data_IF_279769915400
#
_entry.id   IF_279769915400
#
_cell.length_a   1.000
_cell.length_b   1.000
_cell.length_c   1.000
_cell.angle_alpha   90.00
_cell.angle_beta   90.00
_cell.angle_gamma   90.00
#
_symmetry.space_group_name_H-M   'P 1'
#
loop_
_entity.id
_entity.type
_entity.pdbx_description
1 polymer ?
#
# COMPACT_ATOMS: atom_id res chain seq x y z
N UNK A 1 -8.68 6.47 8.89
CA UNK A 1 -7.73 5.57 8.52
C UNK A 1 -6.56 5.45 9.80
N UNK A 2 -6.61 4.52 11.25
CA UNK A 2 -5.98 4.54 11.84
C UNK A 2 -4.16 4.09 11.61
N UNK A 3 -3.86 3.28 10.50
CA UNK A 3 -3.26 3.04 10.03
C UNK A 3 -1.72 3.84 9.36
N UNK A 4 -2.63 5.36 8.68
CA UNK A 4 -1.71 5.93 7.82
C UNK A 4 -0.30 6.70 8.89
N UNK A 5 0.16 6.11 10.02
CA UNK A 5 1.78 6.93 10.46
C UNK A 5 2.03 5.78 10.28
N UNK A 6 1.93 4.49 10.54
CA UNK A 6 2.14 3.84 10.80
C UNK A 6 2.53 2.89 9.49
N UNK A 7 2.09 3.13 8.23
CA UNK A 7 2.42 3.28 6.84
C UNK A 7 3.60 3.89 6.42
N UNK A 8 3.22 5.40 7.01
CA UNK A 8 4.53 6.64 6.69
C UNK A 8 5.60 5.95 7.30
N UNK A 9 5.60 5.28 8.66
CA UNK A 9 6.91 4.76 9.19
C UNK A 9 7.54 3.88 8.18
N UNK A 10 6.63 2.84 7.58
CA UNK A 10 7.41 1.53 7.29
C UNK A 10 7.80 2.27 5.85
N UNK A 11 7.11 3.32 5.52
CA UNK A 11 7.84 3.89 4.10
C UNK A 11 9.39 4.23 4.35
N UNK A 12 9.35 4.80 5.49
CA UNK A 12 10.68 5.54 5.38
C UNK A 12 11.53 4.70 5.43
N UNK A 13 11.20 3.85 6.36
CA UNK A 13 11.63 2.44 6.91
C UNK A 13 12.46 1.84 5.47
N UNK A 14 11.25 1.41 4.59
CA UNK A 14 11.95 1.20 3.31
C UNK A 14 12.78 1.61 2.21
N UNK A 15 12.75 3.23 1.90
CA UNK A 15 13.32 3.65 1.46
C UNK A 15 15.03 3.42 2.17
N UNK A 16 15.09 3.07 3.34
CA UNK A 16 16.38 2.92 3.00
C UNK A 16 17.18 1.58 2.28
N UNK A 17 15.94 0.76 2.25
CA UNK A 17 16.41 -0.80 1.58
C UNK A 17 15.92 -0.75 0.38
N UNK A 18 15.38 0.35 -0.79
CA UNK A 18 14.99 0.33 -1.66
C UNK A 18 13.75 0.11 -2.66
N UNK A 19 13.01 0.18 -0.93
CA UNK A 19 11.70 0.34 -1.39
C UNK A 19 10.49 1.23 -0.87
N UNK A 20 9.10 1.30 -0.90
CA UNK A 20 8.54 2.12 -0.87
C UNK A 20 7.03 1.70 -0.84
N UNK A 21 6.27 2.34 0.36
CA UNK A 21 4.78 2.01 0.51
C UNK A 21 4.56 2.98 -0.82
N UNK A 22 3.25 2.63 -1.31
CA UNK A 22 2.45 3.08 -2.28
C UNK A 22 0.87 2.56 -1.99
N UNK A 23 0.24 3.71 -1.93
CA UNK A 23 -1.22 3.52 -1.60
C UNK A 23 -2.35 3.73 -2.77
N UNK A 24 -3.43 3.18 -2.91
CA UNK A 24 -4.42 3.18 -3.93
C UNK A 24 -5.75 3.45 -3.22
N UNK A 25 -6.23 4.32 -3.16
CA UNK A 25 -7.53 4.85 -2.74
C UNK A 25 -8.67 4.71 -3.82
N UNK A 26 -10.21 3.73 -3.66
CA UNK A 26 -10.94 3.14 -4.49
C UNK A 26 -11.57 3.97 -5.23
N UNK A 27 -11.77 5.36 -4.15
CA UNK A 27 -12.39 6.38 -4.41
C UNK A 27 -11.81 7.45 -5.51
N UNK A 28 -10.53 7.55 -5.54
CA UNK A 28 -9.96 8.24 -6.24
C UNK A 28 -9.60 7.66 -8.01
N UNK A 29 -10.23 6.47 -8.15
CA UNK A 29 -10.15 6.40 -9.30
C UNK A 29 -10.74 6.77 -10.34
N UNK A 30 -10.04 6.96 -11.68
CA UNK A 30 -10.86 8.06 -12.64
C UNK A 30 -10.34 9.03 -12.45
N UNK A 31 -9.21 9.70 -11.49
CA UNK A 31 -8.71 10.75 -10.93
C UNK A 31 -10.40 12.18 -10.54
N UNK A 32 -10.89 11.08 -10.07
CA UNK A 32 -12.10 12.33 -8.91
C UNK A 32 -11.88 13.12 -8.22
N UNK A 33 -11.61 14.11 -8.90
CA UNK A 33 -11.02 15.63 -8.34
C UNK A 33 -11.50 16.04 -6.87
N UNK A 34 -12.62 15.95 -6.44
CA UNK A 34 -13.19 15.53 -5.32
C UNK A 34 -12.78 14.75 -4.17
N UNK A 35 -12.72 13.48 -4.17
CA UNK A 35 -12.10 12.43 -3.77
C UNK A 35 -10.79 12.49 -3.99
N UNK A 36 -9.86 13.02 -4.56
CA UNK A 36 -8.78 13.35 -4.69
C UNK A 36 -8.54 14.08 -3.50
N UNK A 37 -9.37 15.90 -3.48
CA UNK A 37 -8.60 16.43 -2.54
C UNK A 37 -8.81 15.81 -1.00
N UNK A 38 -10.63 15.59 -0.90
CA UNK A 38 -10.52 14.59 0.36
C UNK A 38 -9.73 13.99 1.13
N UNK A 39 -8.70 12.92 0.03
CA UNK A 39 -7.97 12.33 -0.01
C UNK A 39 -6.30 12.84 0.75
N UNK A 40 -6.18 13.63 -0.42
CA UNK A 40 -4.96 14.93 0.46
C UNK A 40 -5.00 15.21 1.39
N UNK A 41 -6.22 15.62 2.00
CA UNK A 41 -6.30 16.62 3.24
C UNK A 41 -6.59 15.35 4.70
N UNK A 42 -7.10 14.32 4.21
CA UNK A 42 -6.96 13.17 5.29
C UNK A 42 -5.62 13.06 5.51
N UNK A 43 -4.54 12.65 4.76
CA UNK A 43 -3.08 12.12 4.22
C UNK A 43 -2.55 13.37 5.05
N UNK A 44 -2.46 14.44 4.53
CA UNK A 44 -1.51 15.40 5.31
C UNK A 44 -2.04 15.39 6.99
N UNK A 45 -3.19 15.75 7.31
CA UNK A 45 -3.69 15.77 8.87
C UNK A 45 -2.77 14.34 9.31
N UNK A 46 -2.74 13.39 9.13
CA UNK A 46 -2.08 12.48 9.74
C UNK A 46 -0.74 12.11 9.56
N UNK A 47 -0.16 13.25 8.65
CA UNK A 47 1.46 13.53 8.49
C UNK A 47 1.75 11.90 7.69
N UNK A 48 1.31 11.42 6.66
CA UNK A 48 1.51 10.76 5.82
C UNK A 48 1.48 11.39 4.38
N UNK A 49 2.93 10.25 3.96
CA UNK A 49 3.75 11.87 2.83
C UNK A 49 4.01 10.81 1.58
N UNK A 50 3.64 9.25 2.09
CA UNK A 50 4.04 8.10 1.31
C UNK A 50 3.17 8.76 -0.47
N UNK A 51 3.10 7.83 -1.43
CA UNK A 51 2.75 7.74 -2.73
C UNK A 51 1.69 7.03 -2.73
N UNK A 52 0.68 8.01 -3.28
CA UNK A 52 -0.42 7.65 -3.39
C UNK A 52 -0.77 7.38 -5.14
N UNK A 53 -1.38 6.60 -5.73
CA UNK A 53 -1.51 6.59 -7.50
C UNK A 53 -3.48 6.42 -7.46
N UNK A 54 -3.70 6.72 -8.57
CA UNK A 54 -4.98 6.37 -8.96
C UNK A 54 -4.57 5.95 -10.77
N UNK A 55 -5.71 5.18 -11.08
CA UNK A 55 -5.71 4.70 -12.85
C UNK A 55 -7.39 4.64 -13.01
N UNK A 56 -7.57 4.28 -14.29
CA UNK A 56 -9.04 4.37 -14.96
C UNK A 56 -9.40 3.08 -14.11
N UNK A 57 -10.82 3.38 -13.80
CA UNK A 57 -11.45 2.26 -13.05
C UNK A 57 -11.67 0.77 -14.34
N UNK A 58 -11.60 1.26 -15.59
CA UNK A 58 -11.34 0.08 -16.75
C UNK A 58 -9.91 -0.31 -17.08
N UNK A 59 -9.08 -0.20 -16.89
CA UNK A 59 -8.11 -0.63 -16.36
C UNK A 59 -7.79 -2.46 -15.80
N UNK A 60 -6.98 -3.15 -16.10
CA UNK A 60 -6.32 -4.03 -14.94
C UNK A 60 -6.28 -3.72 -14.07
N UNK A 61 -5.48 -2.90 -13.63
CA UNK A 61 -5.03 -2.10 -12.12
C UNK A 61 -6.76 -1.60 -11.46
N UNK A 62 -7.48 -0.84 -12.71
CA UNK A 62 -8.68 -0.76 -11.97
C UNK A 62 -9.62 -2.10 -11.75
N UNK A 63 -9.63 -2.77 -12.24
CA UNK A 63 -10.19 -4.07 -11.97
C UNK A 63 -9.94 -4.81 -10.86
N UNK A 64 -8.56 -5.08 -10.99
CA UNK A 64 -8.06 -5.67 -9.88
C UNK A 64 -8.42 -5.01 -8.47
N UNK A 65 -8.54 -3.87 -8.42
CA UNK A 65 -8.70 -2.66 -7.21
C UNK A 65 -10.27 -3.12 -6.66
N UNK A 66 -11.25 -3.32 -8.00
CA UNK A 66 -12.43 -3.07 -7.60
C UNK A 66 -12.87 -4.45 -6.91
N UNK A 67 -12.03 -5.60 -7.18
CA UNK A 67 -12.43 -6.74 -7.08
C UNK A 67 -12.15 -6.59 -5.20
N UNK A 68 -11.39 -6.05 -4.75
CA UNK A 68 -11.16 -5.83 -3.57
C UNK A 68 -12.33 -5.52 -2.57
N UNK A 69 -12.82 -6.18 -1.59
CA UNK A 69 -14.04 -6.62 -0.73
C UNK A 69 -13.87 -6.01 0.63
N UNK A 70 -12.50 -6.06 0.93
CA UNK A 70 -12.68 -5.42 2.32
C UNK A 70 -11.39 -4.65 2.47
N UNK A 71 -11.80 -3.64 3.52
CA UNK A 71 -10.27 -2.60 3.35
C UNK A 71 -10.24 -2.26 5.18
N UNK A 72 -8.71 -1.87 5.13
CA UNK A 72 -7.57 -1.72 4.32
C UNK A 72 -7.20 -3.04 3.92
N UNK A 73 -6.67 -3.28 2.65
CA UNK A 73 -6.05 -4.08 2.51
C UNK A 73 -4.98 -4.25 1.60
N UNK A 74 -3.64 -4.89 2.14
CA UNK A 74 -1.66 -4.87 1.61
C UNK A 74 -1.60 -6.11 1.30
N UNK A 75 -0.99 -5.66 -0.05
CA UNK A 75 -0.30 -6.21 -0.61
C UNK A 75 1.25 -6.20 -0.71
N UNK A 76 2.86 -7.69 -0.61
CA UNK A 76 3.66 -7.01 -1.08
C UNK A 76 3.95 -7.41 -2.27
N UNK A 77 4.93 -6.65 -2.75
CA UNK A 77 5.34 -6.95 -4.30
C UNK A 77 7.02 -6.65 -4.13
N UNK A 78 7.51 -7.79 -5.40
CA UNK A 78 8.85 -7.81 -4.95
C UNK A 78 9.34 -7.20 -5.99
N UNK A 79 10.39 -7.15 -6.48
CA UNK A 79 11.14 -6.16 -7.51
C UNK A 79 11.02 -6.36 -8.82
N UNK A 80 10.84 -7.73 -8.93
CA UNK A 80 9.66 -8.55 -10.27
C UNK A 80 8.47 -7.87 -10.60
N UNK A 81 8.42 -7.80 -9.80
CA UNK A 81 6.35 -7.13 -10.08
C UNK A 81 5.57 -8.62 -9.58
N UNK A 82 6.21 -9.42 -8.98
CA UNK A 82 5.50 -10.22 -8.32
C UNK A 82 5.31 -10.43 -6.94
N UNK A 83 3.51 -11.16 -6.91
CA UNK A 83 3.07 -10.76 -5.27
C UNK A 83 3.82 -11.71 -4.66
N UNK A 84 3.98 -11.29 -3.48
CA UNK A 84 4.96 -12.16 -2.37
C UNK A 84 3.69 -12.46 -1.50
N UNK A 85 3.23 -14.06 -1.29
CA UNK A 85 2.38 -14.29 -0.44
C UNK A 85 1.07 -14.10 -0.47
N UNK A 86 0.15 -13.53 0.38
CA UNK A 86 -1.18 -13.63 0.21
C UNK A 86 -1.51 -12.35 0.81
N UNK A 87 -2.33 -11.86 0.07
CA UNK A 87 -3.44 -10.23 0.70
C UNK A 87 -3.16 -10.19 2.34
N UNK A 88 -2.90 -9.21 2.87
CA UNK A 88 -2.90 -8.82 3.94
C UNK A 88 -4.17 -8.35 4.14
N UNK A 89 -5.23 -8.60 5.16
CA UNK A 89 -6.63 -7.87 5.63
C UNK A 89 -6.53 -7.36 7.11
N UNK A 90 -7.41 -6.46 6.65
CA UNK A 90 -7.04 -5.46 8.18
C UNK A 90 -6.00 -4.41 8.22
N UNK A 91 -5.80 -3.12 9.14
CA UNK A 91 -4.80 -2.24 9.37
C UNK A 91 -3.60 -3.21 9.90
N UNK A 92 -2.38 -2.37 9.77
CA UNK A 92 -1.46 -3.01 9.93
C UNK A 92 -0.53 -2.34 11.47
N UNK A 93 -1.56 -1.57 11.94
CA UNK A 93 -1.49 -0.88 13.48
C UNK A 93 -1.76 -1.65 14.12
N UNK A 94 -2.33 -3.23 14.14
CA UNK A 94 -2.17 -4.24 14.42
C UNK A 94 -0.84 -5.20 14.67
N UNK A 95 -0.16 -5.63 16.01
CA UNK A 95 0.91 -6.09 16.00
C UNK A 95 1.07 -7.40 14.92
N UNK A 96 -0.27 -8.12 14.99
CA UNK A 96 -0.16 -9.53 14.34
C UNK A 96 -0.01 -9.32 12.59
N UNK A 97 -0.73 -7.98 12.48
CA UNK A 97 -0.46 -8.01 10.74
C UNK A 97 0.73 -7.67 10.63
N UNK A 98 1.28 -6.42 11.34
CA UNK A 98 2.33 -5.83 11.15
C UNK A 98 3.53 -7.48 11.10
N UNK A 99 3.59 -8.20 11.92
CA UNK A 99 4.21 -9.16 12.02
C UNK A 99 4.39 -9.51 10.72
N UNK A 100 3.21 -10.14 10.26
CA UNK A 100 3.15 -10.87 9.27
C UNK A 100 3.83 -9.79 7.94
N UNK A 101 3.07 -8.72 7.88
CA UNK A 101 3.59 -7.77 6.87
C UNK A 101 5.24 -7.98 6.72
N UNK A 102 5.93 -7.63 8.10
CA UNK A 102 7.23 -7.75 8.02
C UNK A 102 8.17 -9.51 7.47
N UNK A 103 7.03 -10.13 7.49
CA UNK A 103 7.60 -11.64 7.50
C UNK A 103 7.63 -11.35 5.46
N UNK A 104 6.72 -11.07 4.96
CA UNK A 104 6.48 -11.04 3.48
C UNK A 104 7.59 -10.00 2.99
N UNK A 105 8.13 -8.90 3.95
CA UNK A 105 9.11 -7.44 3.48
C UNK A 105 10.04 -8.46 3.38
N UNK A 106 10.70 -8.87 4.06
CA UNK A 106 11.71 -9.95 4.77
C UNK A 106 12.28 -10.69 3.35
N UNK A 107 11.05 -11.78 2.93
CA UNK A 107 11.22 -12.35 1.92
C UNK A 107 11.02 -12.09 0.37
N UNK A 108 10.71 -10.68 0.18
CA UNK A 108 10.76 -10.13 -0.86
C UNK A 108 12.26 -9.36 -1.16
N UNK A 109 12.90 -9.10 0.04
CA UNK A 109 14.06 -8.45 -0.05
C UNK A 109 15.14 -9.75 -0.29
N UNK A 110 14.95 -10.94 0.46
CA UNK A 110 15.26 -11.88 0.18
C UNK A 110 15.54 -12.81 -1.27
N UNK A 111 14.37 -12.76 -1.59
CA UNK A 111 14.53 -12.87 -3.48
C UNK A 111 14.84 -11.67 -4.35
N UNK A 112 15.24 -10.61 -3.85
CA UNK A 112 16.11 -9.59 -4.74
C UNK A 112 17.31 -9.99 -4.59
N UNK A 113 17.57 -9.95 -3.46
CA UNK A 113 19.18 -10.27 -2.96
C UNK A 113 19.78 -11.96 -3.76
N UNK A 114 18.91 -12.89 -4.19
CA UNK A 114 19.10 -13.61 -4.86
C UNK A 114 19.39 -13.88 -6.21
N UNK A 115 18.81 -12.68 -6.39
CA UNK A 115 19.46 -12.06 -8.34
C UNK A 115 20.56 -11.80 -8.20
#
# INVERSE_FOLDING_TARGET
MAELGELNALNETLKKQGGAVVGINVDTLDGNADAISTAKSLLESKGASYQNIYFPSDSAAGDFAGDIMAFPTTYVIDRSGAIVGEAMLGGIDNEDNMAALQKLIDQALANDSAK
#
